data_IF_279811314479
#
_entry.id   IF_279811314479
#
_cell.length_a   1.000
_cell.length_b   1.000
_cell.length_c   1.000
_cell.angle_alpha   90.00
_cell.angle_beta   90.00
_cell.angle_gamma   90.00
#
_symmetry.space_group_name_H-M   'P 1'
#
loop_
_entity.id
_entity.type
_entity.pdbx_description
1 polymer ?
#
# COMPACT_ATOMS: atom_id res chain seq x y z
N UNK A 1 -21.34 -20.63 12.61
CA UNK A 1 -20.94 -19.14 12.07
C UNK A 1 -19.19 -19.74 12.27
N UNK A 2 -18.43 -20.31 12.07
CA UNK A 2 -16.75 -20.59 12.29
C UNK A 2 -15.52 -20.58 11.48
N UNK A 3 -16.41 -20.70 10.03
CA UNK A 3 -15.59 -21.82 9.00
C UNK A 3 -14.83 -20.55 8.58
N UNK A 4 -15.10 -18.75 8.95
CA UNK A 4 -14.07 -17.83 7.91
C UNK A 4 -13.05 -17.60 8.16
N UNK A 5 -12.54 -18.20 9.93
CA UNK A 5 -11.41 -17.35 10.32
C UNK A 5 -10.24 -18.64 10.26
N UNK A 6 -10.66 -19.61 9.67
CA UNK A 6 -9.63 -20.68 9.54
C UNK A 6 -9.53 -20.96 8.47
N UNK A 7 -9.63 -20.59 7.44
CA UNK A 7 -9.38 -20.52 5.94
C UNK A 7 -8.71 -19.77 5.72
N UNK A 8 -9.17 -18.76 6.10
CA UNK A 8 -7.59 -17.45 6.05
C UNK A 8 -6.93 -17.83 6.82
N UNK A 9 -6.66 -17.70 7.78
CA UNK A 9 -5.60 -18.77 8.71
C UNK A 9 -4.44 -19.72 7.49
N UNK A 10 -5.07 -20.74 6.88
CA UNK A 10 -4.86 -21.91 6.20
C UNK A 10 -4.04 -21.35 4.86
N UNK A 11 -4.96 -19.96 4.25
CA UNK A 11 -4.66 -19.81 3.24
C UNK A 11 -3.25 -18.94 3.22
N UNK A 12 -2.94 -17.77 4.79
CA UNK A 12 -1.36 -17.49 4.94
C UNK A 12 -0.75 -18.39 5.17
N UNK A 13 -0.52 -19.47 5.62
CA UNK A 13 0.78 -20.18 5.90
C UNK A 13 0.36 -20.88 4.43
N UNK A 14 -0.29 -21.17 3.57
CA UNK A 14 -0.03 -21.31 2.12
C UNK A 14 1.38 -20.89 1.55
N UNK A 15 0.88 -19.19 1.97
CA UNK A 15 1.36 -17.95 1.00
C UNK A 15 2.73 -18.16 1.81
N UNK A 16 3.40 -18.13 3.44
CA UNK A 16 4.49 -18.10 3.65
C UNK A 16 5.60 -19.03 3.15
N UNK A 17 4.52 -20.14 3.41
CA UNK A 17 5.65 -21.54 2.50
C UNK A 17 6.15 -21.19 0.99
N UNK A 18 5.43 -20.72 0.14
CA UNK A 18 5.44 -20.78 -1.56
C UNK A 18 6.56 -19.56 -1.29
N UNK A 19 6.45 -18.42 -0.26
CA UNK A 19 7.45 -17.45 -0.18
C UNK A 19 8.95 -18.20 0.30
N UNK A 20 8.59 -18.84 0.71
CA UNK A 20 9.86 -19.75 1.76
C UNK A 20 10.75 -20.55 0.60
N UNK A 21 9.74 -21.05 0.18
CA UNK A 21 10.60 -22.42 -1.19
C UNK A 21 10.96 -21.54 -2.47
N UNK A 22 9.95 -20.16 -2.70
CA UNK A 22 10.37 -19.43 -3.73
C UNK A 22 11.71 -18.86 -3.76
N UNK A 23 12.40 -18.56 -2.36
CA UNK A 23 13.30 -18.12 -2.27
C UNK A 23 14.52 -18.97 -1.52
N UNK A 24 14.44 -19.86 -1.29
CA UNK A 24 15.58 -21.20 -0.67
C UNK A 24 16.58 -21.40 -2.04
N UNK A 25 17.38 -21.41 -1.86
CA UNK A 25 18.45 -21.81 -2.53
C UNK A 25 18.67 -23.19 -2.94
N UNK A 26 18.04 -24.11 -1.88
CA UNK A 26 18.54 -25.77 -2.10
C UNK A 26 16.89 -26.37 -2.70
N UNK A 27 15.44 -25.26 -3.22
CA UNK A 27 14.57 -25.50 -3.79
C UNK A 27 14.79 -25.81 -5.61
N UNK A 28 14.47 -27.05 -5.89
CA UNK A 28 14.35 -27.19 -7.35
C UNK A 28 13.27 -26.05 -8.10
N UNK A 29 14.51 -25.84 -9.51
CA UNK A 29 13.40 -24.64 -10.47
C UNK A 29 12.25 -25.30 -10.27
N UNK A 30 11.42 -26.67 -10.45
CA UNK A 30 10.10 -26.89 -10.76
C UNK A 30 9.55 -26.40 -9.22
N UNK A 31 9.92 -26.59 -8.29
CA UNK A 31 9.09 -26.15 -7.20
C UNK A 31 9.20 -24.70 -7.41
N UNK A 32 10.04 -23.80 -7.56
CA UNK A 32 10.16 -22.63 -7.52
C UNK A 32 8.95 -21.70 -8.37
N UNK A 33 9.24 -22.39 -9.68
CA UNK A 33 8.45 -22.06 -10.74
C UNK A 33 6.71 -22.14 -10.20
N UNK A 34 6.69 -23.07 -9.63
CA UNK A 34 4.84 -23.64 -9.20
C UNK A 34 4.98 -22.78 -7.94
N UNK A 35 5.52 -22.84 -6.97
CA UNK A 35 5.40 -21.40 -5.72
C UNK A 35 5.50 -20.38 -6.28
N UNK A 36 5.97 -19.86 -7.48
CA UNK A 36 5.75 -18.10 -7.46
C UNK A 36 4.28 -18.30 -8.85
N UNK A 37 4.04 -18.88 -9.60
CA UNK A 37 2.91 -19.23 -10.09
C UNK A 37 1.63 -18.98 -9.02
N UNK A 38 1.83 -19.93 -8.06
CA UNK A 38 0.87 -19.79 -6.83
C UNK A 38 0.38 -18.14 -6.09
N UNK A 39 2.09 -17.70 -5.81
CA UNK A 39 1.71 -16.50 -5.24
C UNK A 39 1.53 -14.82 -6.22
N UNK A 40 1.66 -15.37 -7.45
CA UNK A 40 0.91 -14.48 -8.65
C UNK A 40 -0.46 -14.72 -8.65
N UNK A 41 -1.08 -16.10 -8.80
CA UNK A 41 -2.41 -16.36 -8.43
C UNK A 41 -2.93 -15.61 -7.47
N UNK A 42 -2.20 -15.52 -6.20
CA UNK A 42 -2.97 -14.53 -5.26
C UNK A 42 -3.07 -13.30 -4.79
N UNK A 43 -2.10 -12.66 -6.30
CA UNK A 43 -2.66 -11.37 -6.43
C UNK A 43 -4.16 -10.66 -7.14
N UNK A 44 -4.62 -11.76 -7.70
CA UNK A 44 -6.40 -11.75 -8.07
C UNK A 44 -6.93 -12.02 -7.08
N UNK A 45 -6.75 -12.51 -6.02
CA UNK A 45 -7.65 -13.53 -5.25
C UNK A 45 -8.84 -11.90 -5.04
N UNK A 46 -10.04 -11.93 -4.37
CA UNK A 46 -11.02 -11.24 -4.03
C UNK A 46 -10.44 -10.50 -2.51
N UNK A 47 -9.87 -11.22 -1.84
CA UNK A 47 -9.57 -10.79 -0.46
C UNK A 47 -7.98 -9.86 -0.49
N UNK A 48 -7.31 -9.72 -1.58
CA UNK A 48 -6.23 -9.93 -2.09
C UNK A 48 -5.56 -8.64 -0.71
N UNK A 49 -5.98 -7.67 -1.28
CA UNK A 49 -6.07 -6.28 0.10
C UNK A 49 -5.80 -6.54 1.34
N UNK A 50 -6.82 -7.17 1.85
CA UNK A 50 -6.79 -7.69 3.42
C UNK A 50 -5.88 -8.30 3.52
N UNK A 51 -5.51 -9.61 2.74
CA UNK A 51 -4.12 -10.49 2.82
C UNK A 51 -3.09 -9.72 2.99
N UNK A 52 -2.92 -8.91 2.13
CA UNK A 52 -1.62 -7.96 1.89
C UNK A 52 -1.23 -7.36 3.33
N UNK A 53 -2.58 -6.65 3.69
CA UNK A 53 -2.40 -5.57 5.08
C UNK A 53 -2.09 -6.62 5.73
N UNK A 54 -2.50 -7.42 5.75
CA UNK A 54 -1.95 -8.89 7.63
C UNK A 54 -0.61 -9.48 7.53
N UNK A 55 -0.08 -9.76 6.31
CA UNK A 55 1.37 -9.57 5.69
C UNK A 55 2.33 -8.80 6.01
N UNK A 56 2.07 -7.76 5.65
CA UNK A 56 2.56 -6.63 5.69
C UNK A 56 2.72 -5.97 7.37
N UNK A 57 1.63 -5.93 7.89
CA UNK A 57 1.68 -5.18 9.35
C UNK A 57 2.04 -5.52 10.62
N UNK A 58 2.33 -7.37 10.39
CA UNK A 58 2.72 -7.87 11.52
C UNK A 58 4.52 -7.78 11.62
N UNK A 59 4.72 -7.16 12.36
CA UNK A 59 6.07 -7.24 13.33
C UNK A 59 6.78 -8.17 13.19
N UNK A 60 6.54 -9.45 13.25
CA UNK A 60 6.72 -10.52 13.34
C UNK A 60 7.28 -11.61 12.04
N UNK A 61 6.77 -11.07 11.15
CA UNK A 61 7.05 -11.21 9.46
C UNK A 61 8.01 -10.81 9.16
N UNK A 62 8.48 -11.82 8.76
CA UNK A 62 9.91 -11.89 7.60
C UNK A 62 10.19 -9.89 6.96
N UNK A 63 11.12 -9.42 6.33
CA UNK A 63 10.95 -8.94 5.68
C UNK A 63 10.63 -9.17 4.01
N UNK A 64 11.06 -10.33 3.43
CA UNK A 64 10.08 -10.86 2.78
C UNK A 64 8.50 -11.11 2.51
N UNK A 65 7.88 -11.71 3.18
CA UNK A 65 6.92 -12.07 4.10
C UNK A 65 5.94 -10.18 3.90
N UNK A 66 6.42 -9.39 4.14
CA UNK A 66 5.84 -8.12 4.45
C UNK A 66 6.08 -6.73 3.49
N UNK A 67 7.18 -7.40 2.36
CA UNK A 67 7.41 -6.81 0.97
C UNK A 67 5.99 -7.46 0.57
N UNK A 68 5.83 -8.88 0.26
CA UNK A 68 4.92 -9.38 -0.85
C UNK A 68 3.76 -8.74 -0.36
N UNK A 69 3.45 -8.59 0.86
CA UNK A 69 2.24 -8.24 1.17
C UNK A 69 1.83 -6.57 0.93
N UNK A 70 3.17 -5.94 1.21
CA UNK A 70 2.97 -4.46 0.20
C UNK A 70 2.28 -4.68 -1.04
N UNK A 71 3.62 -6.29 -2.21
CA UNK A 71 3.25 -5.91 -3.05
C UNK A 71 1.71 -6.12 -4.57
N UNK A 72 0.70 -7.03 -3.10
CA UNK A 72 -0.82 -7.68 -2.91
C UNK A 72 -1.12 -6.26 -2.96
N UNK A 73 -1.07 -5.20 -1.98
CA UNK A 73 -2.09 -3.49 -1.95
C UNK A 73 -1.66 -2.94 -3.24
N UNK A 74 -0.40 -3.41 -3.59
CA UNK A 74 -0.14 -2.39 -4.64
C UNK A 74 -0.44 -2.73 -6.14
N UNK A 75 -0.66 -4.00 -6.22
CA UNK A 75 -1.71 -4.64 -7.71
C UNK A 75 -2.76 -4.28 -7.15
N UNK A 76 -3.33 -4.60 -6.22
CA UNK A 76 -5.06 -4.41 -6.20
C UNK A 76 -5.15 -2.98 -6.43
N UNK A 77 -4.22 -2.20 -6.06
CA UNK A 77 -4.75 -0.27 -6.33
C UNK A 77 -4.09 -0.03 -7.53
N UNK A 78 -3.15 -0.45 -8.49
CA UNK A 78 -2.85 -0.24 -9.68
C UNK A 78 -3.69 -1.13 -10.21
N UNK A 79 -4.13 -2.55 -10.21
CA UNK A 79 -4.30 -3.29 -11.79
C UNK A 79 -5.80 -3.07 -11.81
N UNK A 80 -6.21 -3.01 -10.26
CA UNK A 80 -7.97 -3.23 -10.25
C UNK A 80 -8.33 -1.39 -9.77
N UNK A 81 -7.47 -0.29 -10.01
CA UNK A 81 -8.38 0.52 -9.57
C UNK A 81 -9.31 1.28 -9.89
N UNK A 82 -9.25 1.25 -11.58
CA UNK A 82 -10.74 1.86 -12.13
C UNK A 82 -11.45 1.40 -11.43
N UNK A 83 -11.48 -0.13 -11.36
CA UNK A 83 -12.65 -0.86 -11.27
C UNK A 83 -13.14 -0.89 -9.79
N UNK A 84 -11.98 -0.35 -8.95
CA UNK A 84 -12.50 0.10 -7.25
C UNK A 84 -13.64 0.98 -7.13
N UNK A 85 -14.67 0.51 -6.19
CA UNK A 85 -15.56 1.29 -5.84
C UNK A 85 -15.08 2.02 -4.86
N UNK A 86 -16.08 3.34 -4.66
CA UNK A 86 -15.35 4.15 -3.03
C UNK A 86 -15.19 3.60 -1.96
N UNK A 87 -16.15 2.54 -1.44
CA UNK A 87 -16.59 1.79 -0.29
C UNK A 87 -15.00 0.93 -0.45
N UNK A 88 -14.90 0.19 -1.52
CA UNK A 88 -13.03 -0.48 -1.42
C UNK A 88 -11.97 0.59 -1.46
N UNK A 89 -11.77 1.78 -2.23
CA UNK A 89 -11.07 2.76 -1.94
C UNK A 89 -10.66 2.98 -0.46
N UNK A 90 -11.95 3.26 0.08
CA UNK A 90 -11.76 3.73 1.27
C UNK A 90 -11.33 2.63 2.72
N UNK A 91 -11.53 1.64 2.21
CA UNK A 91 -10.63 0.22 2.67
C UNK A 91 -9.54 0.53 2.65
N UNK A 92 -8.74 0.69 1.53
CA UNK A 92 -7.42 0.34 1.22
C UNK A 92 -6.73 1.98 2.30
N UNK A 93 -7.53 3.00 1.76
CA UNK A 93 -7.19 4.24 2.32
C UNK A 93 -6.90 3.84 4.14
N UNK A 94 -7.67 3.04 4.75
CA UNK A 94 -7.61 2.63 6.04
C UNK A 94 -6.31 1.70 6.69
N UNK A 95 -6.43 0.74 5.75
CA UNK A 95 -5.43 0.02 5.66
C UNK A 95 -3.92 0.03 5.53
N UNK A 96 -3.71 1.50 4.46
CA UNK A 96 -2.65 2.22 4.19
C UNK A 96 -2.09 2.78 5.06
N UNK A 97 -3.27 3.85 5.59
CA UNK A 97 -2.84 4.66 7.01
C UNK A 97 -2.47 3.91 8.52
N UNK A 98 -3.23 2.39 8.38
CA UNK A 98 -2.54 2.04 9.52
C UNK A 98 -1.24 1.29 9.54
N UNK A 99 -0.72 1.27 8.27
CA UNK A 99 0.57 0.88 7.92
C UNK A 99 1.81 1.60 8.10
N UNK A 100 1.06 3.17 7.90
CA UNK A 100 2.11 4.25 7.84
C UNK A 100 2.36 4.85 9.34
N UNK A 101 1.01 5.00 9.88
CA UNK A 101 1.22 4.99 11.35
C UNK A 101 2.31 3.94 12.38
N UNK A 102 2.70 2.27 11.84
CA UNK A 102 2.71 1.57 12.58
C UNK A 102 4.60 1.57 11.79
N UNK A 103 5.30 2.49 10.37
CA UNK A 103 6.33 2.32 10.41
C UNK A 103 7.76 2.36 11.81
N UNK A 104 8.49 1.92 11.70
CA UNK A 104 9.69 1.96 12.13
C UNK A 104 11.16 2.30 12.14
N UNK A 105 11.69 2.79 12.84
CA UNK A 105 13.17 3.14 12.50
C UNK A 105 14.02 1.84 11.85
N UNK A 106 13.88 0.63 12.67
CA UNK A 106 14.55 -0.42 11.92
C UNK A 106 13.76 -0.90 10.84
N UNK A 107 12.85 -0.62 10.19
CA UNK A 107 11.80 -0.92 9.05
C UNK A 107 13.16 -1.14 7.96
N UNK A 108 13.12 -1.30 6.94
CA UNK A 108 13.80 -1.35 5.47
C UNK A 108 13.78 0.12 5.05
N UNK A 109 14.83 1.34 4.52
CA UNK A 109 14.20 1.86 3.79
C UNK A 109 12.87 1.47 2.44
N UNK A 110 13.30 0.37 1.80
CA UNK A 110 11.89 0.17 0.91
C UNK A 110 10.85 -0.05 1.10
N UNK A 111 10.24 -0.65 2.49
CA UNK A 111 9.08 -0.80 3.07
C UNK A 111 8.93 0.59 3.37
N UNK A 112 9.23 1.41 3.62
CA UNK A 112 8.80 2.82 4.06
C UNK A 112 8.66 3.28 2.84
N UNK A 113 9.33 3.14 1.57
CA UNK A 113 9.21 3.65 0.25
C UNK A 113 8.46 3.76 -0.11
N UNK A 114 8.20 2.27 -0.21
CA UNK A 114 6.80 1.45 -0.76
C UNK A 114 5.41 2.03 0.13
N UNK A 115 5.28 2.13 1.13
CA UNK A 115 4.24 2.72 1.92
C UNK A 115 3.76 4.02 2.06
N UNK A 116 4.88 4.86 1.70
CA UNK A 116 4.27 6.24 1.54
C UNK A 116 4.03 6.12 -0.28
N UNK A 117 4.62 5.68 -1.36
CA UNK A 117 4.02 5.25 -2.35
C UNK A 117 2.41 4.88 -2.37
N UNK A 118 2.02 3.69 -1.48
CA UNK A 118 0.69 3.35 -1.45
C UNK A 118 -0.33 4.56 -1.03
N UNK A 119 0.62 4.99 -0.22
CA UNK A 119 -0.54 6.41 0.43
C UNK A 119 -0.33 7.00 -0.70
N UNK A 120 0.37 7.75 -1.48
CA UNK A 120 -0.33 8.50 -2.51
C UNK A 120 -0.98 8.50 -3.54
N UNK A 121 -0.81 7.19 -4.15
CA UNK A 121 -1.66 6.09 -4.57
C UNK A 121 -3.35 6.29 -4.39
N UNK A 122 -3.20 5.66 -3.15
CA UNK A 122 -4.67 6.01 -2.27
C UNK A 122 -5.20 7.57 -2.56
N UNK A 123 -4.35 8.74 -2.18
CA UNK A 123 -4.85 9.92 -2.08
C UNK A 123 -5.02 10.57 -3.84
N UNK A 124 -4.60 9.89 -4.53
CA UNK A 124 -4.65 10.48 -5.77
C UNK A 124 -6.22 10.21 -6.23
N UNK A 125 -7.08 8.85 -5.71
CA UNK A 125 -7.90 8.18 -6.13
C UNK A 125 -8.85 9.00 -5.03
N UNK A 126 -9.19 9.24 -3.95
CA UNK A 126 -10.25 9.73 -2.64
C UNK A 126 -9.71 11.14 -2.30
N UNK A 127 -8.62 11.37 -2.66
CA UNK A 127 -8.76 13.27 -1.92
C UNK A 127 -9.35 14.07 -2.76
N UNK A 128 -10.39 14.59 -1.86
CA UNK A 128 -11.41 15.66 -2.38
C UNK A 128 -12.96 14.85 -2.75
N UNK A 129 -12.62 13.91 -2.23
CA UNK A 129 -14.06 13.38 -2.96
C UNK A 129 -14.49 12.32 -1.47
N UNK A 130 -13.88 11.33 -1.47
CA UNK A 130 -14.09 10.66 -0.29
C UNK A 130 -13.56 10.70 0.76
N UNK A 131 -11.95 11.21 0.87
CA UNK A 131 -11.03 11.45 1.36
C UNK A 131 -10.81 12.93 2.07
N UNK A 132 -11.34 13.76 2.59
CA UNK A 132 -11.46 14.97 2.63
C UNK A 132 -11.00 15.43 3.93
N UNK A 133 -10.82 14.87 4.92
CA UNK A 133 -9.64 15.32 6.21
C UNK A 133 -8.01 14.79 5.62
N UNK A 134 -7.46 14.59 4.32
CA UNK A 134 -6.30 14.28 4.04
C UNK A 134 -5.57 14.94 4.48
N UNK A 135 -5.27 16.53 4.46
CA UNK A 135 -4.38 17.05 4.56
C UNK A 135 -3.95 16.96 6.36
N UNK A 136 -5.38 16.60 7.14
CA UNK A 136 -5.45 16.52 8.95
C UNK A 136 -5.04 15.68 8.88
N UNK A 137 -5.31 14.15 7.98
CA UNK A 137 -4.37 12.68 8.20
C UNK A 137 -2.47 13.00 7.99
N UNK A 138 -2.51 13.37 7.11
CA UNK A 138 -0.97 14.28 6.49
C UNK A 138 -0.21 15.00 8.28
N UNK A 139 -1.38 16.13 8.44
CA UNK A 139 -0.55 17.08 9.66
C UNK A 139 -0.14 15.83 10.87
N UNK A 140 -1.34 14.99 11.20
CA UNK A 140 -1.29 14.17 12.17
C UNK A 140 0.05 13.12 11.96
N UNK A 141 0.35 12.96 10.75
CA UNK A 141 1.69 12.08 10.43
C UNK A 141 2.66 12.80 11.01
N UNK A 142 2.75 13.76 10.66
CA UNK A 142 3.76 14.95 10.54
C UNK A 142 4.11 15.14 12.03
N UNK A 143 3.35 15.54 13.09
CA UNK A 143 3.64 15.53 14.64
C UNK A 143 3.75 14.44 15.05
N UNK A 144 3.39 12.74 14.66
CA UNK A 144 3.87 11.44 15.26
C UNK A 144 5.49 11.69 15.32
N UNK A 145 6.04 11.75 14.87
CA UNK A 145 7.57 11.84 14.64
C UNK A 145 8.50 12.21 14.00
N UNK A 146 9.79 12.05 14.13
CA UNK A 146 11.09 12.35 12.63
C UNK A 146 10.58 11.29 11.77
N UNK A 147 10.60 10.22 11.84
CA UNK A 147 11.07 9.28 10.78
C UNK A 147 9.22 9.40 10.33
N UNK A 148 8.76 9.58 11.21
CA UNK A 148 6.84 10.22 10.29
C UNK A 148 7.07 11.76 9.26
N UNK A 149 8.00 12.32 9.72
CA UNK A 149 8.10 13.46 8.57
C UNK A 149 8.67 13.30 7.34
N UNK A 150 9.60 12.14 7.52
CA UNK A 150 10.32 11.39 6.61
C UNK A 150 9.36 11.23 5.52
N UNK A 151 8.34 10.16 6.53
CA UNK A 151 7.11 9.45 5.32
C UNK A 151 6.12 10.96 4.61
N UNK A 152 5.83 11.67 5.52
CA UNK A 152 4.95 12.62 4.90
C UNK A 152 6.09 13.87 3.80
N UNK A 153 7.13 13.45 3.72
CA UNK A 153 7.78 14.16 2.55
C UNK A 153 8.01 13.39 1.40
N UNK A 154 8.27 12.14 1.78
CA UNK A 154 8.34 11.16 0.58
C UNK A 154 6.85 11.05 -0.17
N UNK A 155 5.70 10.95 0.43
CA UNK A 155 4.33 11.31 0.25
C UNK A 155 4.24 12.16 -0.70
N UNK A 156 4.26 13.77 -0.34
CA UNK A 156 4.40 14.97 -0.92
C UNK A 156 5.09 14.96 -1.90
N UNK A 157 6.23 14.68 -2.16
CA UNK A 157 7.20 14.36 -3.58
C UNK A 157 6.60 13.21 -4.09
N UNK A 158 5.87 12.32 -4.10
CA UNK A 158 5.62 11.60 -4.90
C UNK A 158 4.55 12.21 -5.57
N UNK A 159 3.42 12.93 -4.53
CA UNK A 159 2.25 13.30 -5.66
C UNK A 159 2.31 14.63 -6.15
N UNK A 160 3.44 15.03 -5.51
CA UNK A 160 4.36 16.42 -6.64
C UNK A 160 4.62 15.50 -7.99
N UNK A 161 5.63 14.99 -7.91
CA UNK A 161 6.06 14.06 -9.66
C UNK A 161 4.86 13.84 -10.24
N UNK A 162 3.67 12.84 -9.62
CA UNK A 162 3.01 12.24 -10.29
C UNK A 162 1.66 12.86 -10.84
N UNK A 163 1.23 14.15 -9.97
CA UNK A 163 0.07 15.26 -10.40
C UNK A 163 1.60 16.40 -11.72
N UNK A 164 2.41 17.04 -11.04
CA UNK A 164 3.00 17.86 -12.23
C UNK A 164 3.36 17.65 -12.71
N UNK A 165 4.45 16.57 -12.86
CA UNK A 165 5.53 15.69 -13.79
C UNK A 165 5.01 14.63 -14.72
N UNK A 166 4.98 13.75 -14.19
CA UNK A 166 4.32 12.30 -15.13
C UNK A 166 3.05 12.76 -15.17
N UNK A 167 1.81 13.22 -14.84
CA UNK A 167 0.79 13.16 -14.93
C UNK A 167 0.16 11.47 -15.50
N UNK A 168 0.45 11.05 -14.20
CA UNK A 168 -0.23 9.47 -14.38
C UNK A 168 -1.28 9.19 -15.06
N UNK A 169 -2.23 8.37 -15.50
CA UNK A 169 -3.63 7.98 -15.26
C UNK A 169 -4.73 8.30 -14.89
N UNK A 170 -4.44 8.14 -13.08
CA UNK A 170 -4.75 8.73 -12.01
C UNK A 170 -4.94 10.09 -11.66
N UNK A 171 -3.69 10.86 -11.46
CA UNK A 171 -3.83 12.34 -11.51
C UNK A 171 -4.09 13.08 -13.17
N UNK A 172 -4.29 12.59 -13.95
CA UNK A 172 -4.74 13.11 -15.74
C UNK A 172 -6.28 13.34 -15.37
N UNK A 173 -6.64 12.09 -15.10
CA UNK A 173 -8.24 12.14 -14.90
C UNK A 173 -9.28 12.83 -13.67
N UNK A 174 -8.14 13.46 -13.19
CA UNK A 174 -8.38 14.57 -11.73
C UNK A 174 -7.33 15.56 -11.66
N UNK A 175 -6.93 16.03 -12.58
CA UNK A 175 -5.49 17.68 -12.63
C UNK A 175 -5.61 18.31 -12.05
N UNK A 176 -6.95 18.84 -12.42
CA UNK A 176 -7.21 20.38 -11.72
C UNK A 176 -7.40 20.23 -10.23
N UNK A 177 -8.23 19.43 -9.70
CA UNK A 177 -8.48 18.93 -8.83
C UNK A 177 -7.44 19.15 -7.50
N UNK A 178 -6.58 18.05 -8.11
CA UNK A 178 -5.25 17.78 -7.35
C UNK A 178 -4.58 18.59 -7.73
N UNK A 179 -3.97 19.34 -8.69
CA UNK A 179 -3.27 20.43 -8.85
C UNK A 179 -3.75 21.33 -7.68
N UNK A 180 -4.88 22.01 -7.62
CA UNK A 180 -5.50 22.89 -6.74
C UNK A 180 -5.03 22.15 -5.08
N UNK A 181 -5.55 21.38 -5.02
CA UNK A 181 -5.72 20.87 -3.28
C UNK A 181 -4.04 20.51 -2.98
N UNK A 182 -3.42 20.28 -4.05
CA UNK A 182 -1.29 20.10 -3.76
C UNK A 182 -0.82 21.59 -3.28
N UNK A 183 -1.38 22.72 -4.44
CA UNK A 183 -0.84 23.91 -4.14
C UNK A 183 -1.12 24.36 -2.84
N UNK A 184 -2.83 23.87 -2.01
CA UNK A 184 -2.90 24.11 -1.10
C UNK A 184 -2.11 23.84 0.05
N UNK A 185 -1.47 22.73 -0.13
CA UNK A 185 -0.52 22.19 0.83
C UNK A 185 0.63 22.69 1.61
N UNK A 186 1.30 23.01 -0.39
CA UNK A 186 2.52 23.81 -0.32
C UNK A 186 2.25 25.23 -0.13
N UNK A 187 1.59 25.83 -0.53
CA UNK A 187 1.63 27.42 -0.32
C UNK A 187 0.97 28.08 1.10
N UNK A 188 1.64 28.83 1.82
CA UNK A 188 1.49 29.14 3.22
C UNK A 188 -0.31 30.15 2.47
N UNK A 189 -1.40 29.87 3.78
CA UNK A 189 -2.63 30.78 3.82
C UNK A 189 -1.82 32.31 3.80
N UNK A 190 -2.10 33.06 2.51
CA UNK A 190 -1.58 34.31 2.53
C UNK A 190 -2.41 35.52 3.66
#
# INVERSE_FOLDING_TARGET
MATGGQATTDGMADIIHALEVSHSPMSSNALRAEALQFLESKKQDEHAARTGFLLASDINNSPLIRHFGLSLLDHVLLHAGFALQSGQIMELKEMIMELSRRIQQTDPSYYRNKVAQLWAEVAKRSWGIDWNGMDQDLFNLWNASVLHKEIVLSILETLSEDIFYREDTASSLRGTDLNRALVEIFTPLA
#
